data_IF_158711527144
#
_entry.id   IF_158711527144
#
_cell.length_a   1.000
_cell.length_b   1.000
_cell.length_c   1.000
_cell.angle_alpha   90.00
_cell.angle_beta   90.00
_cell.angle_gamma   90.00
#
_symmetry.space_group_name_H-M   'P 1'
#
loop_
_entity.id
_entity.type
_entity.pdbx_description
1 polymer ?
#
# COMPACT_ATOMS: atom_id res chain seq x y z
N UNK A 1 -19.79 -8.13 -23.49
CA UNK A 1 -19.42 -9.29 -23.59
C UNK A 1 -17.81 -9.76 -23.39
N UNK A 2 -17.44 -9.58 -22.06
CA UNK A 2 -15.69 -9.29 -22.00
C UNK A 2 -15.76 -9.36 -20.77
N UNK A 3 -16.29 -10.17 -19.98
CA UNK A 3 -16.20 -10.88 -18.68
C UNK A 3 -15.21 -12.13 -18.62
N UNK A 4 -14.05 -11.53 -18.18
CA UNK A 4 -13.26 -12.93 -17.55
C UNK A 4 -13.87 -13.76 -17.20
N UNK A 5 -13.92 -15.18 -17.97
CA UNK A 5 -14.82 -16.45 -16.60
C UNK A 5 -13.71 -16.59 -15.87
N UNK A 6 -14.67 -17.49 -14.47
CA UNK A 6 -13.64 -17.60 -13.88
C UNK A 6 -12.71 -18.77 -14.02
N UNK A 7 -12.97 -19.56 -15.56
CA UNK A 7 -12.26 -20.34 -15.84
C UNK A 7 -10.79 -19.81 -16.71
N UNK A 8 -11.16 -19.14 -17.82
CA UNK A 8 -9.73 -17.80 -18.01
C UNK A 8 -9.41 -17.56 -16.98
N UNK A 9 -9.85 -16.90 -15.89
CA UNK A 9 -8.87 -16.82 -14.81
C UNK A 9 -7.89 -17.60 -14.25
N UNK A 10 -8.58 -18.76 -14.12
CA UNK A 10 -7.84 -20.23 -13.68
C UNK A 10 -6.84 -20.51 -14.95
N UNK A 11 -6.58 -20.77 -15.70
CA UNK A 11 -5.88 -20.92 -16.97
C UNK A 11 -4.86 -19.85 -16.49
N UNK A 12 -5.28 -18.58 -16.64
CA UNK A 12 -3.98 -17.45 -16.35
C UNK A 12 -3.36 -17.61 -14.73
N UNK A 13 -4.48 -17.67 -13.88
CA UNK A 13 -3.63 -18.30 -12.37
C UNK A 13 -2.66 -19.38 -12.69
N UNK A 14 -2.90 -20.24 -13.61
CA UNK A 14 -1.83 -21.61 -13.75
C UNK A 14 -1.22 -21.31 -14.60
N UNK A 15 -0.45 -20.51 -15.59
CA UNK A 15 0.53 -19.97 -16.10
C UNK A 15 1.38 -19.14 -15.56
N UNK A 16 0.65 -18.21 -14.74
CA UNK A 16 1.55 -17.43 -13.74
C UNK A 16 1.91 -18.42 -12.87
N UNK A 17 1.43 -19.33 -12.28
CA UNK A 17 1.91 -20.40 -11.31
C UNK A 17 2.85 -21.49 -11.78
N UNK A 18 2.98 -21.26 -13.31
CA UNK A 18 4.01 -22.10 -13.96
C UNK A 18 5.40 -21.66 -13.93
N UNK A 19 4.96 -20.12 -14.40
CA UNK A 19 6.22 -19.30 -14.58
C UNK A 19 6.66 -19.00 -13.25
N UNK A 20 5.92 -18.75 -12.13
CA UNK A 20 6.45 -18.10 -11.13
C UNK A 20 7.16 -19.40 -9.59
N UNK A 21 6.06 -20.24 -10.51
CA UNK A 21 6.06 -21.63 -9.04
C UNK A 21 5.96 -21.18 -7.57
N UNK A 22 7.08 -21.79 -6.77
CA UNK A 22 7.02 -21.26 -5.50
C UNK A 22 7.60 -19.92 -5.47
N UNK A 23 7.94 -18.67 -5.84
CA UNK A 23 8.26 -17.78 -6.07
C UNK A 23 6.64 -16.51 -6.20
N UNK A 24 6.10 -17.07 -6.26
CA UNK A 24 4.73 -16.25 -6.53
C UNK A 24 4.25 -15.58 -5.04
N UNK A 25 4.22 -16.62 -4.25
CA UNK A 25 4.06 -16.01 -2.75
C UNK A 25 4.90 -14.66 -2.18
N UNK A 26 6.43 -15.26 -2.32
CA UNK A 26 7.33 -14.26 -2.11
C UNK A 26 7.21 -12.71 -2.44
N UNK A 27 6.81 -12.50 -3.81
CA UNK A 27 6.71 -11.68 -4.77
C UNK A 27 5.14 -11.18 -4.57
N UNK A 28 4.02 -11.69 -3.80
CA UNK A 28 3.23 -11.34 -3.78
C UNK A 28 3.87 -10.18 -1.89
N UNK A 29 4.17 -11.20 -1.35
CA UNK A 29 4.09 -10.65 0.08
C UNK A 29 5.10 -9.81 -0.44
N UNK A 30 6.42 -9.65 -0.45
CA UNK A 30 6.91 -7.73 -1.05
C UNK A 30 6.19 -6.87 -1.83
N UNK A 31 5.08 -7.30 -2.61
CA UNK A 31 4.53 -6.41 -3.10
C UNK A 31 3.09 -5.85 -2.05
N UNK A 32 3.25 -6.66 -1.51
CA UNK A 32 1.69 -6.07 -0.27
C UNK A 32 2.34 -5.51 0.92
N UNK A 33 4.03 -5.45 0.88
CA UNK A 33 4.52 -5.19 2.40
C UNK A 33 5.01 -3.51 1.47
N UNK A 34 5.01 -3.28 0.40
CA UNK A 34 5.02 -2.06 -0.55
C UNK A 34 4.06 -1.21 -0.30
N UNK A 35 2.84 -2.00 -0.57
CA UNK A 35 1.43 -1.52 -0.79
C UNK A 35 1.29 -1.02 0.64
N UNK A 36 1.49 -1.37 1.60
CA UNK A 36 0.96 -1.27 2.81
C UNK A 36 2.11 0.14 3.24
N UNK A 37 3.42 0.20 3.48
CA UNK A 37 3.98 1.37 3.67
C UNK A 37 3.45 2.62 2.68
N UNK A 38 3.73 1.82 1.18
CA UNK A 38 2.71 3.31 0.68
C UNK A 38 1.47 3.44 0.87
N UNK A 39 0.72 3.27 1.57
CA UNK A 39 -0.51 3.77 2.42
C UNK A 39 -0.51 4.20 3.18
N UNK A 40 0.67 3.87 4.15
CA UNK A 40 0.86 4.69 5.47
C UNK A 40 1.37 5.75 4.94
N UNK A 41 1.99 5.97 4.42
CA UNK A 41 3.21 7.29 3.77
C UNK A 41 2.45 8.40 3.28
N UNK A 42 1.23 7.75 2.45
CA UNK A 42 -0.15 8.80 1.42
C UNK A 42 -0.81 8.77 2.84
N UNK A 43 -1.48 8.07 3.68
CA UNK A 43 -1.95 8.65 5.15
C UNK A 43 -1.40 9.67 6.08
N UNK A 44 -0.33 9.39 6.28
CA UNK A 44 0.11 10.41 7.55
C UNK A 44 0.97 11.19 6.75
N UNK A 45 0.81 12.01 4.90
CA UNK A 45 1.01 13.65 4.38
C UNK A 45 -1.01 13.54 4.73
N UNK A 46 -2.30 13.03 4.66
CA UNK A 46 -3.42 13.53 4.86
C UNK A 46 -3.92 13.77 6.46
N UNK A 47 -3.13 13.20 7.38
CA UNK A 47 -3.37 13.18 8.51
C UNK A 47 -2.95 14.72 9.24
N UNK A 48 -2.00 15.23 8.13
CA UNK A 48 -1.73 16.78 8.73
C UNK A 48 -1.91 17.81 8.14
N UNK A 49 -3.39 18.54 8.42
CA UNK A 49 -2.93 19.55 8.26
C UNK A 49 -3.17 20.72 9.44
N UNK A 50 -2.78 19.68 10.74
CA UNK A 50 -2.60 20.94 11.82
C UNK A 50 -1.17 20.97 12.51
N UNK A 51 -0.22 20.64 12.15
CA UNK A 51 0.96 21.44 12.61
C UNK A 51 1.03 23.23 12.68
N UNK A 52 -0.02 23.73 13.80
CA UNK A 52 -0.13 24.77 14.79
C UNK A 52 0.77 25.22 15.21
N UNK A 53 2.44 25.68 14.35
CA UNK A 53 3.19 26.73 15.22
C UNK A 53 2.47 27.56 15.89
N UNK A 54 2.39 27.60 17.13
CA UNK A 54 2.10 28.73 18.18
C UNK A 54 1.84 28.93 19.32
N UNK A 55 2.30 27.98 20.29
CA UNK A 55 2.23 27.81 21.05
C UNK A 55 3.52 27.77 21.88
N UNK A 56 4.66 29.22 21.68
CA UNK A 56 5.51 29.29 22.29
C UNK A 56 5.29 31.13 23.07
N UNK A 57 3.85 30.71 23.70
CA UNK A 57 3.58 31.69 24.84
C UNK A 57 4.63 31.56 25.78
N UNK A 58 6.26 32.05 25.59
CA UNK A 58 7.07 32.41 26.24
C UNK A 58 6.68 33.89 26.39
N UNK A 59 5.66 34.21 27.69
CA UNK A 59 6.05 35.42 27.96
C UNK A 59 6.31 34.64 29.69
N UNK A 60 7.71 34.88 29.89
CA UNK A 60 8.84 35.73 30.42
C UNK A 60 8.73 37.65 30.66
N UNK A 61 8.47 37.79 31.70
CA UNK A 61 8.12 38.73 31.62
C UNK A 61 6.81 38.78 33.23
N UNK A 62 7.45 38.94 34.28
CA UNK A 62 7.85 40.20 35.13
C UNK A 62 6.49 40.65 35.79
#
# INVERSE_FOLDING_TARGET
MFGLGPMELLIVAGIVLLLFGSRLPKVMRSLGEGIVEFKRGVQGIEEDPAARPGDSGRAEGR
#
